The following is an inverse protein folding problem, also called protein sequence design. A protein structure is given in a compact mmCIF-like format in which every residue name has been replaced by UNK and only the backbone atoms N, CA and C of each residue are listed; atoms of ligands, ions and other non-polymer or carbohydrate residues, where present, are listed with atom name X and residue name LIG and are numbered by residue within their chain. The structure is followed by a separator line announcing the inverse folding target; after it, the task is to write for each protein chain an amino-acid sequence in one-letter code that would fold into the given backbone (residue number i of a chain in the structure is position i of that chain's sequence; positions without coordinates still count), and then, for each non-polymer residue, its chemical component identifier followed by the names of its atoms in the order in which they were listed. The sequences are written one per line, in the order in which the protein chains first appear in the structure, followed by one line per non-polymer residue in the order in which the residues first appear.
data_IF_640753463966
#
_entry.id   IF_640753463966
#
_cell.length_a   1.000
_cell.length_b   1.000
_cell.length_c   1.000
_cell.angle_alpha   90.00
_cell.angle_beta   90.00
_cell.angle_gamma   90.00
#
_symmetry.space_group_name_H-M   'P 1'
#
loop_
_entity.id
_entity.type
_entity.pdbx_description
1 polymer ?
#
# COMPACT_ATOMS: atom_id res chain seq x y z
N UNK A 1 0.61 -6.46 -2.04
CA UNK A 1 0.00 -5.89 -1.72
C UNK A 1 -1.19 -6.20 -0.48
N UNK A 2 -2.13 -7.09 -0.32
CA UNK A 2 -2.88 -7.53 -0.13
C UNK A 2 -2.61 -8.25 1.61
N UNK A 3 -1.12 -8.96 1.31
CA UNK A 3 -1.01 -9.37 2.88
C UNK A 3 -0.24 -8.50 3.87
N UNK A 4 0.29 -7.46 2.61
CA UNK A 4 1.19 -6.79 3.43
C UNK A 4 -0.20 -5.33 3.89
N UNK A 5 -1.32 -5.22 3.66
CA UNK A 5 -1.98 -4.54 3.38
C UNK A 5 -3.34 -4.97 5.31
N UNK A 6 -2.98 -6.42 5.08
CA UNK A 6 -3.88 -6.87 6.79
C UNK A 6 -2.75 -6.79 7.33
N UNK A 7 -1.39 -7.22 7.23
CA UNK A 7 -0.39 -6.87 8.37
C UNK A 7 0.05 -5.59 9.25
N UNK A 8 -0.44 -4.41 8.19
CA UNK A 8 -0.72 -2.97 8.33
C UNK A 8 -1.25 -3.06 9.21
N UNK A 9 -2.64 -3.36 8.95
CA UNK A 9 -4.19 -2.60 9.65
C UNK A 9 -3.84 -3.24 11.19
N UNK A 10 -3.24 -4.55 10.85
CA UNK A 10 -3.53 -5.95 12.25
C UNK A 10 -2.60 -5.06 13.31
N UNK A 11 -1.31 -4.73 12.93
CA UNK A 11 -0.12 -3.97 13.48
C UNK A 11 -0.52 -3.16 14.28
N UNK A 12 -1.27 -2.01 13.61
CA UNK A 12 -1.85 -0.60 13.71
C UNK A 12 -3.14 -0.96 14.88
N UNK A 13 -4.03 -1.93 14.89
CA UNK A 13 -4.75 -2.44 16.00
C UNK A 13 -4.20 -2.38 17.19
N UNK A 14 -3.21 -3.13 16.78
CA UNK A 14 -2.41 -3.86 18.14
C UNK A 14 -1.89 -2.75 18.47
N UNK A 15 -1.18 -1.84 18.30
CA UNK A 15 -0.41 -1.08 18.49
C UNK A 15 -1.39 0.53 19.15
N UNK A 16 -1.91 0.44 18.35
CA UNK A 16 -2.86 2.40 18.24
C UNK A 16 -2.19 3.47 17.78
N UNK A 17 -0.85 2.56 16.97
CA UNK A 17 -0.02 3.88 16.75
C UNK A 17 -0.30 3.73 14.98
N UNK A 18 -0.17 4.55 14.23
CA UNK A 18 -0.23 4.92 12.66
C UNK A 18 0.72 4.02 11.74
N UNK A 19 0.56 3.27 11.32
CA UNK A 19 1.26 2.25 10.68
C UNK A 19 1.61 2.37 9.00
N UNK A 20 2.50 2.32 8.11
CA UNK A 20 2.69 2.40 6.93
C UNK A 20 3.59 1.29 5.86
N UNK A 21 3.19 1.43 5.11
CA UNK A 21 4.19 0.45 4.07
C UNK A 21 4.81 1.21 2.80
N UNK A 22 5.69 1.52 1.75
CA UNK A 22 6.41 1.55 0.95
C UNK A 22 5.58 0.59 0.55
N UNK A 23 4.25 0.29 -0.47
CA UNK A 23 4.16 -0.64 -1.83
C UNK A 23 4.72 0.27 -2.76
N UNK A 24 5.17 -0.82 -3.56
CA UNK A 24 5.87 -0.53 -5.00
C UNK A 24 4.80 -0.23 -6.22
N UNK A 25 4.72 0.48 -6.44
CA UNK A 25 3.62 0.79 -7.51
C UNK A 25 4.54 0.83 -8.99
N UNK A 26 6.22 1.01 -9.04
CA UNK A 26 6.63 0.83 -10.15
C UNK A 26 6.19 -0.13 -10.83
N UNK A 27 5.60 0.15 -12.35
CA UNK A 27 5.67 -0.89 -13.63
C UNK A 27 6.56 -0.48 -14.50
N UNK A 28 6.20 -1.91 -16.39
CA UNK A 28 7.00 -1.70 -17.10
C UNK A 28 6.15 -0.24 -17.76
N UNK A 29 4.53 0.26 -17.61
CA UNK A 29 3.63 1.42 -18.30
C UNK A 29 3.28 2.13 -17.10
N UNK A 30 3.19 3.39 -17.32
CA UNK A 30 2.38 4.00 -16.18
C UNK A 30 1.14 3.61 -16.33
N UNK A 31 -0.03 3.33 -17.63
CA UNK A 31 -0.56 2.26 -16.88
C UNK A 31 -0.89 1.44 -15.66
N UNK A 32 -0.26 0.84 -16.15
CA UNK A 32 -0.16 -0.65 -14.91
C UNK A 32 0.56 0.37 -13.89
N UNK A 33 1.30 0.94 -13.22
CA UNK A 33 1.93 1.55 -12.50
C UNK A 33 0.72 2.41 -11.71
N UNK A 34 -0.15 3.16 -12.14
CA UNK A 34 -1.75 3.81 -11.95
C UNK A 34 -2.59 2.95 -11.72
N UNK A 35 -2.83 1.31 -12.04
CA UNK A 35 -3.46 0.76 -11.40
C UNK A 35 -2.96 0.19 -9.89
N UNK A 36 -1.79 -0.13 -10.08
CA UNK A 36 -1.09 -0.62 -8.76
C UNK A 36 -1.32 0.39 -7.80
N UNK A 37 -1.27 1.75 -8.11
CA UNK A 37 -1.30 3.10 -7.27
C UNK A 37 -2.88 3.50 -6.89
N UNK A 38 -4.20 2.91 -7.57
CA UNK A 38 -5.32 3.11 -6.94
C UNK A 38 -5.85 1.86 -6.78
N UNK A 39 -5.16 0.52 -6.55
CA UNK A 39 -5.23 -0.49 -5.97
C UNK A 39 -5.04 -0.27 -4.57
N UNK A 40 -3.60 -0.02 -4.29
CA UNK A 40 -3.19 0.50 -2.90
C UNK A 40 -4.23 1.53 -2.22
N UNK A 41 -4.33 3.00 -2.58
CA UNK A 41 -5.51 3.86 -2.37
C UNK A 41 -7.00 3.12 -2.15
N UNK A 42 -7.26 1.76 -2.67
CA UNK A 42 -8.43 1.45 -2.21
C UNK A 42 -8.35 0.24 -1.35
N UNK A 43 -7.47 0.06 -1.15
CA UNK A 43 -7.25 -1.20 0.53
C UNK A 43 -6.65 -0.20 1.34
N UNK A 44 -6.86 1.33 1.10
CA UNK A 44 -6.83 2.26 2.17
C UNK A 44 -5.83 2.18 2.63
N UNK A 45 -4.54 1.93 2.09
CA UNK A 45 -3.00 2.50 3.02
C UNK A 45 -2.55 3.24 2.44
N UNK A 46 -1.84 4.11 3.29
CA UNK A 46 -1.44 5.59 3.46
C UNK A 46 -0.36 5.69 2.62
N UNK A 47 0.61 4.96 2.16
CA UNK A 47 1.45 5.47 1.10
C UNK A 47 2.15 4.16 -0.04
N UNK A 48 3.04 4.49 -0.48
CA UNK A 48 3.40 3.76 -1.98
C UNK A 48 4.71 4.45 -1.92
N UNK A 49 5.66 3.75 -2.83
CA UNK A 49 6.36 3.95 -3.65
C UNK A 49 6.87 3.94 -5.08
N UNK A 50 7.60 4.51 -5.44
CA UNK A 50 7.45 4.29 -6.86
C UNK A 50 9.48 4.76 -7.09
N UNK A 51 10.07 3.89 -8.10
CA UNK A 51 11.69 3.87 -8.24
C UNK A 51 11.93 5.03 -8.91
#
# INVERSE_FOLDING_TARGET
FLFVAEALFKAQAETGEIKGHYLNATAGTCEEMFKRAVFARELGVPIVMHD
#
